data_IF_552292629191
#
_entry.id   IF_552292629191
#
_cell.length_a   1.000
_cell.length_b   1.000
_cell.length_c   1.000
_cell.angle_alpha   90.00
_cell.angle_beta   90.00
_cell.angle_gamma   90.00
#
_symmetry.space_group_name_H-M   'P 1'
#
loop_
_entity.id
_entity.type
_entity.pdbx_description
1 polymer ?
#
# COMPACT_ATOMS: atom_id res chain seq x y z
N UNK A 1 16.39 32.11 37.74
CA UNK A 1 16.68 30.34 38.23
C UNK A 1 16.03 29.25 37.25
N UNK A 2 14.88 29.08 38.03
CA UNK A 2 13.31 28.57 37.76
C UNK A 2 13.27 28.56 35.88
N UNK A 3 13.60 28.97 35.51
CA UNK A 3 13.55 29.28 33.88
C UNK A 3 14.36 28.31 33.19
N UNK A 4 15.83 28.55 33.75
CA UNK A 4 17.08 27.29 33.36
C UNK A 4 16.52 26.17 33.43
N UNK A 5 16.32 25.81 34.62
CA UNK A 5 16.37 24.69 34.87
C UNK A 5 15.32 23.71 33.65
N UNK A 6 13.99 24.21 33.63
CA UNK A 6 13.23 24.01 32.88
C UNK A 6 13.62 23.85 31.29
N UNK A 7 14.38 24.83 31.29
CA UNK A 7 14.92 25.14 29.74
C UNK A 7 16.10 23.66 29.78
N UNK A 8 16.85 23.16 30.93
CA UNK A 8 17.61 22.26 30.39
C UNK A 8 16.98 21.10 30.65
N UNK A 9 15.68 20.77 30.96
CA UNK A 9 15.24 19.49 31.15
C UNK A 9 14.25 19.30 29.70
N UNK A 10 13.76 20.48 29.12
CA UNK A 10 12.80 20.36 28.16
C UNK A 10 13.59 20.32 26.57
N UNK A 11 14.82 20.30 26.68
CA UNK A 11 15.70 20.17 25.55
C UNK A 11 15.96 18.93 25.31
N UNK A 12 16.49 18.07 26.12
CA UNK A 12 16.60 16.60 25.95
C UNK A 12 15.22 15.83 25.58
N UNK A 13 14.12 16.27 26.46
CA UNK A 13 12.83 15.70 25.98
C UNK A 13 12.90 15.96 24.64
N UNK A 14 12.97 17.32 23.88
CA UNK A 14 12.78 17.17 22.57
C UNK A 14 13.47 16.50 21.68
N UNK A 15 14.86 16.91 22.14
CA UNK A 15 16.17 15.69 21.63
C UNK A 15 15.66 14.24 21.28
N UNK A 16 14.97 13.71 22.76
CA UNK A 16 14.51 12.28 22.22
C UNK A 16 13.26 12.13 21.23
N UNK A 17 12.82 12.93 21.80
CA UNK A 17 11.45 12.95 21.06
C UNK A 17 11.86 12.68 19.45
N UNK A 18 12.67 13.65 18.89
CA UNK A 18 12.76 13.89 17.96
C UNK A 18 13.69 12.82 16.99
N UNK A 19 14.64 12.32 18.15
CA UNK A 19 15.28 11.08 17.67
C UNK A 19 14.79 10.08 17.53
N UNK A 20 13.48 9.83 18.67
CA UNK A 20 12.77 8.69 17.85
C UNK A 20 11.86 8.84 16.73
N UNK A 21 11.49 9.86 16.88
CA UNK A 21 10.63 10.42 15.49
C UNK A 21 11.62 10.01 13.93
N UNK A 22 12.51 10.23 14.02
CA UNK A 22 13.91 9.91 13.10
C UNK A 22 13.90 8.75 12.81
N UNK A 23 14.06 8.21 14.29
CA UNK A 23 14.49 6.18 14.00
C UNK A 23 13.21 5.24 13.63
N UNK A 24 12.26 6.04 13.86
CA UNK A 24 10.74 5.46 13.13
C UNK A 24 10.58 5.53 11.63
N UNK A 25 10.95 6.85 11.19
CA UNK A 25 10.90 7.51 9.85
C UNK A 25 12.10 6.44 9.50
N UNK A 26 13.19 6.24 9.41
CA UNK A 26 14.28 5.55 9.09
C UNK A 26 13.97 3.65 9.18
N UNK A 27 13.31 3.38 10.19
CA UNK A 27 12.80 1.85 10.16
C UNK A 27 11.49 1.46 9.67
N UNK A 28 10.61 2.56 9.13
CA UNK A 28 9.16 2.46 8.39
C UNK A 28 9.85 2.68 6.59
N UNK A 29 11.08 3.71 6.19
CA UNK A 29 11.30 3.61 4.72
C UNK A 29 12.27 2.75 4.63
N UNK A 30 13.17 1.58 5.30
CA UNK A 30 13.87 0.53 5.46
C UNK A 30 12.87 -0.57 4.94
N UNK A 31 11.69 -0.51 6.05
CA UNK A 31 10.66 -2.20 5.39
C UNK A 31 9.70 -1.59 4.27
N UNK A 32 9.74 -0.61 4.07
CA UNK A 32 9.13 0.23 2.63
C UNK A 32 10.18 -0.45 1.72
N UNK A 33 11.26 0.17 1.43
CA UNK A 33 11.55 -0.73 -0.06
C UNK A 33 12.03 -1.61 0.43
N UNK A 34 12.20 -2.30 1.10
CA UNK A 34 12.31 -4.25 1.54
C UNK A 34 11.05 -4.85 0.72
N UNK A 35 9.74 -3.96 0.86
CA UNK A 35 8.27 -4.25 0.16
C UNK A 35 8.68 -4.17 -1.28
N UNK A 36 8.96 -2.73 -1.35
CA UNK A 36 9.06 -2.86 -3.04
C UNK A 36 10.28 -3.33 -4.10
N UNK A 37 11.27 -4.15 -3.21
CA UNK A 37 12.31 -5.04 -4.11
C UNK A 37 11.54 -6.46 -3.67
N UNK A 38 10.69 -6.56 -3.08
CA UNK A 38 10.04 -8.00 -2.80
C UNK A 38 8.67 -7.79 -4.26
N UNK A 39 8.29 -6.62 -4.71
CA UNK A 39 7.33 -6.65 -5.38
C UNK A 39 8.05 -6.36 -6.26
N UNK A 40 9.35 -5.62 -6.95
CA UNK A 40 9.93 -5.63 -8.22
C UNK A 40 10.36 -6.97 -8.73
N UNK A 41 10.58 -7.76 -7.84
CA UNK A 41 11.16 -9.26 -7.80
C UNK A 41 10.05 -9.71 -8.32
N UNK A 42 8.51 -9.71 -7.58
CA UNK A 42 7.31 -10.41 -7.87
C UNK A 42 6.96 -10.57 -9.79
N UNK A 43 7.22 -8.83 -9.92
CA UNK A 43 6.75 -8.45 -11.33
C UNK A 43 8.23 -8.96 -12.21
N UNK A 44 9.00 -9.26 -11.61
CA UNK A 44 10.16 -9.66 -12.73
C UNK A 44 9.53 -11.48 -12.88
N UNK A 45 9.49 -12.41 -12.15
CA UNK A 45 9.24 -13.36 -12.16
C UNK A 45 7.71 -13.98 -12.60
N UNK A 46 6.68 -12.85 -11.70
CA UNK A 46 5.25 -13.52 -13.26
C UNK A 46 5.40 -12.60 -14.13
N UNK A 47 5.06 -13.47 -15.50
CA UNK A 47 4.75 -12.33 -16.89
C UNK A 47 3.59 -11.52 -16.63
N UNK A 48 2.43 -11.98 -17.12
CA UNK A 48 1.28 -10.73 -17.26
C UNK A 48 0.78 -10.26 -15.61
N UNK A 49 1.49 -9.08 -15.30
CA UNK A 49 1.26 -8.56 -14.18
C UNK A 49 0.54 -6.90 -14.40
N UNK A 50 -0.52 -6.70 -13.41
CA UNK A 50 -1.05 -4.86 -13.47
C UNK A 50 -0.88 -4.47 -11.87
N UNK A 51 0.03 -2.93 -12.37
CA UNK A 51 -0.27 -2.51 -11.14
C UNK A 51 -1.46 -1.71 -10.73
N UNK A 52 -2.18 -1.58 -9.60
CA UNK A 52 -3.24 -1.18 -8.99
C UNK A 52 -3.28 -0.36 -7.50
N UNK A 53 -3.36 0.71 -7.28
CA UNK A 53 -3.24 1.47 -6.30
C UNK A 53 -4.51 1.53 -5.27
N UNK A 54 -4.79 1.46 -4.13
CA UNK A 54 -5.57 1.14 -3.35
C UNK A 54 -6.02 2.62 -3.16
N UNK A 55 -7.16 3.18 -3.23
CA UNK A 55 -7.41 4.96 -3.23
C UNK A 55 -7.75 4.29 -1.77
N UNK A 56 -9.58 3.81 -1.72
CA UNK A 56 -10.05 3.43 -0.06
C UNK A 56 -10.14 2.30 0.10
N UNK A 57 -10.52 2.15 1.49
CA UNK A 57 -10.94 0.95 1.86
C UNK A 57 -12.16 0.79 2.59
N UNK A 58 -13.42 0.53 2.14
CA UNK A 58 -14.75 1.64 2.73
C UNK A 58 -15.57 0.55 3.70
N UNK A 59 -15.41 -1.04 3.48
CA UNK A 59 -15.73 -1.87 4.46
C UNK A 59 -15.12 -3.28 4.75
N UNK A 60 -14.61 -3.76 5.48
CA UNK A 60 -13.91 -4.69 6.03
C UNK A 60 -15.11 -6.22 6.32
N UNK A 61 -14.90 -6.66 5.64
CA UNK A 61 -15.69 -7.94 5.69
C UNK A 61 -14.78 -9.28 6.18
N UNK A 62 -15.88 -10.51 6.62
CA UNK A 62 -14.70 -11.48 7.05
C UNK A 62 -14.33 -12.29 6.38
N UNK A 63 -14.72 -12.30 4.64
CA UNK A 63 -13.95 -12.71 3.34
C UNK A 63 -13.27 -11.51 2.67
N UNK A 64 -13.18 -10.99 2.95
CA UNK A 64 -12.62 -9.64 2.32
C UNK A 64 -12.89 -7.67 2.36
N UNK A 65 -12.89 -6.98 1.46
CA UNK A 65 -13.01 -5.90 2.11
C UNK A 65 -13.66 -4.95 0.54
N UNK A 66 -14.18 -4.78 0.43
CA UNK A 66 -14.64 -3.61 -0.71
C UNK A 66 -13.43 -2.34 -0.84
N UNK A 67 -12.86 -1.50 -1.69
CA UNK A 67 -11.83 -0.82 -2.04
C UNK A 67 -12.30 -0.38 -3.01
N UNK A 68 -11.89 1.21 -3.42
CA UNK A 68 -11.37 1.82 -4.54
C UNK A 68 -10.05 1.41 -5.31
N UNK A 69 -9.90 0.90 -6.45
CA UNK A 69 -8.27 1.16 -6.91
C UNK A 69 -8.08 1.69 -8.38
N UNK A 70 -7.36 2.03 -8.55
CA UNK A 70 -7.00 2.80 -9.60
C UNK A 70 -5.72 2.04 -10.50
N UNK A 71 -6.34 1.94 -11.53
CA UNK A 71 -5.73 0.66 -12.59
C UNK A 71 -4.54 2.08 -13.33
N UNK A 72 -2.72 2.05 -12.59
CA UNK A 72 -1.70 2.59 -12.53
C UNK A 72 -1.78 2.95 -14.49
N UNK A 73 -1.67 1.84 -15.08
CA UNK A 73 -1.41 1.99 -16.66
C UNK A 73 -2.17 2.76 -17.57
N UNK A 74 -3.71 2.63 -16.73
CA UNK A 74 -4.96 3.18 -17.45
C UNK A 74 -5.69 4.36 -16.84
N UNK A 75 -5.42 5.21 -15.82
CA UNK A 75 -5.33 5.91 -15.06
C UNK A 75 -6.71 5.94 -14.58
N UNK A 76 -7.48 4.58 -14.88
CA UNK A 76 -8.57 4.26 -14.46
C UNK A 76 -9.34 4.08 -13.13
N UNK A 77 -10.23 4.18 -12.53
CA UNK A 77 -10.48 4.12 -10.92
C UNK A 77 -11.93 3.59 -11.05
N UNK A 78 -11.91 2.63 -10.28
CA UNK A 78 -13.33 1.50 -10.46
C UNK A 78 -13.35 0.78 -9.41
N UNK A 79 -14.65 0.72 -8.03
CA UNK A 79 -14.61 0.00 -7.24
C UNK A 79 -14.02 -1.49 -7.07
N UNK A 80 -13.38 -2.17 -6.00
CA UNK A 80 -13.72 -3.61 -6.04
C UNK A 80 -13.86 -4.01 -5.35
N UNK A 81 -14.23 -5.55 -5.00
CA UNK A 81 -13.86 -6.49 -3.97
C UNK A 81 -12.20 -6.91 -4.20
N UNK A 82 -11.94 -7.03 -2.65
CA UNK A 82 -10.82 -7.78 -2.55
C UNK A 82 -10.90 -8.73 -1.21
N UNK A 83 -10.62 -10.10 -1.76
CA UNK A 83 -10.78 -11.51 -1.14
C UNK A 83 -9.37 -11.13 0.17
N UNK A 84 -10.01 -11.55 1.28
CA UNK A 84 -9.06 -11.32 2.42
C UNK A 84 -7.91 -11.94 2.60
N UNK A 85 -6.94 -11.01 2.38
CA UNK A 85 -5.51 -11.25 2.27
C UNK A 85 -4.69 -11.38 3.60
N UNK A 86 -3.62 -12.22 3.79
CA UNK A 86 -2.82 -12.50 4.88
C UNK A 86 -2.39 -11.23 5.83
N UNK A 87 -1.91 -10.46 5.07
CA UNK A 87 -1.69 -9.13 5.54
C UNK A 87 -2.55 -8.43 5.20
N UNK A 88 -2.83 -7.16 6.19
CA UNK A 88 -3.48 -6.24 5.61
C UNK A 88 -3.29 -5.29 4.82
N UNK A 89 -4.44 -4.37 4.04
CA UNK A 89 -3.42 -3.61 3.04
C UNK A 89 -4.64 -2.39 3.20
N UNK A 90 -3.89 -1.33 3.11
CA UNK A 90 -4.44 0.02 3.60
C UNK A 90 -4.43 1.18 2.82
N UNK A 91 -4.94 2.16 2.33
CA UNK A 91 -5.19 3.19 1.37
C UNK A 91 -3.66 3.85 0.95
N UNK A 92 -3.53 3.89 -0.37
CA UNK A 92 -2.32 4.49 -0.95
C UNK A 92 -0.92 2.97 -0.94
N UNK A 93 -1.54 2.11 -0.51
CA UNK A 93 -1.14 0.42 -1.13
C UNK A 93 -1.27 0.50 -2.72
N UNK A 94 0.06 0.05 -3.04
CA UNK A 94 0.35 -0.49 -4.59
C UNK A 94 0.27 -1.88 -5.06
N UNK A 95 -0.79 -2.57 -5.38
CA UNK A 95 -1.09 -4.15 -5.56
C UNK A 95 0.03 -4.14 -7.03
N UNK A 96 0.55 -5.78 -7.09
CA UNK A 96 0.99 -5.98 -7.70
C UNK A 96 -0.07 -7.62 -8.35
N UNK A 97 -0.89 -7.35 -9.19
CA UNK A 97 -2.24 -8.40 -9.53
C UNK A 97 -1.64 -8.99 -10.91
N UNK A 98 -2.30 -10.21 -10.65
CA UNK A 98 -2.59 -10.86 -12.24
C UNK A 98 -4.02 -10.35 -12.67
N UNK A 99 -4.60 -9.72 -13.45
CA UNK A 99 -5.75 -9.72 -14.44
C UNK A 99 -6.21 -10.67 -14.55
N UNK A 100 -7.68 -10.87 -14.06
CA UNK A 100 -8.42 -11.93 -14.58
C UNK A 100 -9.20 -11.71 -15.79
N UNK A 101 -8.67 -12.21 -17.15
CA UNK A 101 -9.14 -11.84 -18.78
C UNK A 101 -10.59 -12.14 -18.66
N UNK A 102 -11.61 -12.96 -17.82
CA UNK A 102 -12.82 -13.07 -17.78
C UNK A 102 -13.60 -11.82 -17.22
N UNK A 103 -12.67 -10.89 -16.52
CA UNK A 103 -13.29 -9.31 -16.33
C UNK A 103 -12.93 -8.67 -16.75
N UNK A 104 -11.66 -8.47 -17.65
CA UNK A 104 -10.88 -7.36 -18.06
C UNK A 104 -10.17 -8.19 -19.61
N UNK A 105 -10.34 -7.33 -20.52
CA UNK A 105 -9.50 -7.75 -21.65
C UNK A 105 -9.79 -6.76 -22.67
N UNK A 106 -8.89 -6.37 -23.38
CA UNK A 106 -8.79 -5.21 -24.42
C UNK A 106 -9.60 -4.76 -25.36
N UNK A 107 -10.07 -3.87 -25.41
CA UNK A 107 -11.17 -3.45 -26.53
C UNK A 107 -12.81 -3.78 -25.55
N UNK A 108 -12.91 -4.26 -24.65
CA UNK A 108 -14.04 -4.94 -23.59
C UNK A 108 -14.71 -3.78 -22.73
N UNK A 109 -15.67 -3.18 -22.26
CA UNK A 109 -16.02 -1.88 -21.15
C UNK A 109 -15.42 -2.83 -19.91
N UNK A 110 -14.92 -1.89 -19.31
CA UNK A 110 -14.70 -2.08 -17.60
C UNK A 110 -15.49 -2.78 -17.28
N UNK A 111 -15.93 -3.70 -16.38
CA UNK A 111 -16.61 -4.00 -15.43
C UNK A 111 -17.05 -3.56 -14.08
N UNK A 112 -18.43 -2.74 -14.18
CA UNK A 112 -18.47 -2.18 -12.77
C UNK A 112 -18.07 -2.32 -11.90
N UNK A 113 -17.73 -3.34 -11.32
CA UNK A 113 -17.05 -4.07 -10.09
C UNK A 113 -16.00 -4.99 -10.32
N UNK A 114 -14.66 -5.12 -9.63
CA UNK A 114 -13.63 -5.50 -10.85
C UNK A 114 -13.23 -6.60 -8.82
N UNK A 115 -13.00 -7.61 -8.87
CA UNK A 115 -13.03 -9.10 -8.09
C UNK A 115 -11.42 -9.68 -7.91
N UNK A 116 -10.73 -9.20 -7.07
CA UNK A 116 -9.43 -9.40 -6.87
C UNK A 116 -9.71 -10.65 -5.96
N UNK A 117 -9.22 -12.04 -6.84
CA UNK A 117 -8.85 -12.67 -5.72
C UNK A 117 -7.70 -12.84 -4.53
N UNK A 118 -7.61 -13.71 -3.57
CA UNK A 118 -6.62 -13.29 -2.93
C UNK A 118 -5.74 -13.79 -3.72
N UNK A 119 -5.39 -14.95 -4.28
CA UNK A 119 -4.38 -15.55 -5.50
C UNK A 119 -3.67 -14.98 -6.35
N UNK A 120 -4.51 -14.16 -6.46
CA UNK A 120 -3.96 -12.87 -8.28
C UNK A 120 -3.90 -11.93 -7.75
N UNK A 121 -3.34 -11.64 -6.20
CA UNK A 121 -2.68 -10.10 -5.40
C UNK A 121 -1.20 -11.11 -5.22
N UNK A 122 -0.38 -10.72 -6.36
CA UNK A 122 1.58 -11.24 -6.52
C UNK A 122 2.17 -10.64 -5.20
N UNK A 123 1.75 -9.81 -5.18
CA UNK A 123 2.76 -8.48 -3.83
C UNK A 123 1.98 -7.14 -3.49
N UNK A 124 2.69 -6.87 -2.84
CA UNK A 124 2.35 -5.24 -2.38
C UNK A 124 3.38 -4.30 -1.96
N UNK A 125 3.04 -2.94 -2.43
CA UNK A 125 4.28 -1.98 -1.40
C UNK A 125 3.19 -0.86 -1.06
N UNK A 126 3.92 0.14 -0.07
CA UNK A 126 3.44 1.24 -0.28
C UNK A 126 3.89 3.00 -0.76
N UNK A 127 2.85 3.06 -0.88
CA UNK A 127 3.07 4.08 -2.19
C UNK A 127 3.87 4.96 -1.99
N UNK A 128 3.78 5.59 -0.36
CA UNK A 128 4.25 6.94 0.44
C UNK A 128 5.98 6.92 0.11
N UNK A 129 6.79 5.18 -0.27
CA UNK A 129 7.68 5.01 -0.02
C UNK A 129 8.49 5.53 -1.01
N UNK A 130 7.75 5.70 -2.22
CA UNK A 130 8.59 5.40 -3.92
C UNK A 130 8.30 7.34 -4.10
N UNK A 131 7.96 7.86 -3.04
CA UNK A 131 8.20 9.73 -3.83
C UNK A 131 9.57 9.58 -3.33
#
# INVERSE_FOLDING_TARGET
MMAAIAFLLAAPIVGAIWLARVRRRRSWTAAARERWKYFDEAKRLHGTTAEVTVLSVDALEPTGSWITIKWNRFDHVQPAWLESLHEPIWPGSVLLISPDPAQVMPGLPWPATYYLPASDCLAWAPAAANA
#
